data_IF_958409002215
#
_entry.id   IF_958409002215
#
_cell.length_a   1.000
_cell.length_b   1.000
_cell.length_c   1.000
_cell.angle_alpha   90.00
_cell.angle_beta   90.00
_cell.angle_gamma   90.00
#
_symmetry.space_group_name_H-M   'P 1'
#
loop_
_entity.id
_entity.type
_entity.pdbx_description
1 polymer ?
#
# COMPACT_ATOMS: atom_id res chain seq x y z
N UNK A 1 1.61 20.02 2.89
CA UNK A 1 0.87 19.32 1.97
C UNK A 1 0.47 18.32 2.85
N UNK A 2 -0.96 18.56 2.28
CA UNK A 2 -1.72 17.33 3.23
C UNK A 2 -1.59 15.86 2.88
N UNK A 3 -1.24 15.22 3.81
CA UNK A 3 -0.94 13.89 3.92
C UNK A 3 -2.31 13.29 3.47
N UNK A 4 -2.17 13.21 2.16
CA UNK A 4 -3.58 11.37 1.84
C UNK A 4 -2.96 10.42 1.76
N UNK A 5 -3.07 9.32 2.68
CA UNK A 5 -2.57 7.82 2.13
C UNK A 5 -2.99 7.42 1.09
N UNK A 6 -2.10 6.49 0.33
CA UNK A 6 -2.80 6.06 -0.47
C UNK A 6 -4.35 5.78 -0.92
N UNK A 7 -5.16 5.41 -1.35
CA UNK A 7 -6.72 5.19 -1.62
C UNK A 7 -6.67 3.69 -1.91
N UNK A 8 -6.50 3.06 -1.06
CA UNK A 8 -7.42 1.33 -1.16
C UNK A 8 -8.71 1.91 -0.92
N UNK A 9 -9.10 1.78 -2.33
CA UNK A 9 -10.90 1.33 -2.14
C UNK A 9 -11.15 0.95 -0.90
N UNK A 10 -11.79 1.54 0.90
CA UNK A 10 -12.12 1.15 1.30
C UNK A 10 -13.48 0.55 1.63
N UNK A 11 -12.94 -0.93 2.05
CA UNK A 11 -13.84 -2.40 1.81
C UNK A 11 -13.68 -2.82 0.27
N UNK A 12 -12.74 -3.06 -0.34
CA UNK A 12 -12.21 -3.60 -1.33
C UNK A 12 -10.84 -3.87 -1.29
N UNK A 13 -10.80 -5.29 -2.14
CA UNK A 13 -9.22 -5.73 -1.99
C UNK A 13 -8.60 -4.79 -3.02
N UNK A 14 -6.66 -4.44 -2.92
CA UNK A 14 -6.22 -3.29 -3.38
C UNK A 14 -6.60 -3.64 -4.89
N UNK A 15 -6.24 -2.71 -5.47
CA UNK A 15 -6.05 -2.60 -6.73
C UNK A 15 -4.64 -2.62 -6.62
N UNK A 16 -4.07 -3.79 -6.92
CA UNK A 16 -2.27 -3.84 -7.56
C UNK A 16 -2.15 -2.79 -8.82
N UNK A 17 -2.84 -2.72 -9.38
CA UNK A 17 -2.11 -2.22 -10.71
C UNK A 17 -2.54 -0.58 -10.25
N UNK A 18 -3.41 -0.04 -9.46
CA UNK A 18 -3.85 1.22 -9.04
C UNK A 18 -2.42 1.86 -8.18
N UNK A 19 -2.28 0.81 -7.09
CA UNK A 19 -1.29 0.84 -6.01
C UNK A 19 0.38 1.26 -6.60
N UNK A 20 0.46 0.47 -7.99
CA UNK A 20 1.76 0.43 -8.57
C UNK A 20 1.94 2.04 -9.10
N UNK A 21 1.19 2.58 -10.18
CA UNK A 21 0.89 3.61 -10.37
C UNK A 21 1.18 4.81 -9.62
N UNK A 22 0.44 4.42 -8.58
CA UNK A 22 0.43 5.64 -7.98
C UNK A 22 1.47 5.79 -6.51
N UNK A 23 2.73 4.54 -6.40
CA UNK A 23 4.15 4.80 -6.06
C UNK A 23 5.04 5.15 -7.23
N UNK A 24 4.64 4.94 -8.59
CA UNK A 24 5.45 5.01 -9.91
C UNK A 24 5.08 6.86 -9.58
N UNK A 25 4.45 7.19 -10.05
CA UNK A 25 3.43 8.71 -9.53
C UNK A 25 4.43 9.07 -8.55
N UNK A 26 4.60 9.43 -7.41
CA UNK A 26 5.01 9.35 -6.21
C UNK A 26 6.68 9.37 -6.59
N UNK A 27 7.19 8.63 -7.06
CA UNK A 27 8.83 8.09 -7.23
C UNK A 27 8.83 9.37 -8.32
N UNK A 28 8.09 9.95 -9.65
CA UNK A 28 8.51 10.70 -10.64
C UNK A 28 8.05 12.08 -9.71
N UNK A 29 7.55 12.14 -9.12
CA UNK A 29 7.36 13.83 -8.25
C UNK A 29 8.90 14.15 -7.17
N UNK A 30 8.99 12.97 -6.53
CA UNK A 30 10.15 13.25 -5.69
C UNK A 30 11.98 13.60 -6.58
N UNK A 31 11.56 12.65 -7.80
CA UNK A 31 13.05 12.70 -8.55
C UNK A 31 12.73 13.81 -9.61
N UNK A 32 11.45 14.34 -9.83
CA UNK A 32 11.47 15.60 -10.30
C UNK A 32 12.01 16.85 -10.10
N UNK A 33 11.85 17.20 -8.51
CA UNK A 33 12.03 17.73 -7.44
C UNK A 33 13.96 18.46 -8.17
N UNK A 34 14.37 17.46 -8.07
CA UNK A 34 16.09 17.49 -8.75
C UNK A 34 15.78 19.05 -9.92
N UNK A 35 14.85 19.01 -10.50
CA UNK A 35 15.20 20.51 -11.77
C UNK A 35 14.45 21.22 -11.68
N UNK A 36 13.92 21.47 -10.13
CA UNK A 36 13.20 22.47 -9.72
C UNK A 36 14.10 23.61 -9.39
N UNK A 37 14.01 25.16 -9.60
CA UNK A 37 14.56 26.15 -9.69
C UNK A 37 14.14 26.55 -8.03
N UNK A 38 13.09 26.18 -7.04
CA UNK A 38 13.01 26.85 -5.72
C UNK A 38 12.93 25.88 -4.88
N UNK A 39 13.11 24.58 -5.24
CA UNK A 39 13.27 23.51 -4.18
C UNK A 39 14.89 23.52 -3.01
N UNK A 40 14.37 23.69 -1.82
CA UNK A 40 15.04 23.72 -0.97
C UNK A 40 14.94 22.38 -0.22
N UNK A 41 16.38 21.77 0.36
CA UNK A 41 16.71 20.51 0.96
C UNK A 41 15.80 19.90 1.55
N UNK A 42 15.03 20.35 2.91
CA UNK A 42 14.71 20.25 3.75
C UNK A 42 12.81 20.02 2.95
N UNK A 43 12.53 20.64 1.80
CA UNK A 43 11.25 20.13 0.64
C UNK A 43 11.34 18.83 0.47
N UNK A 44 12.84 18.20 -0.21
CA UNK A 44 13.16 17.04 -1.06
C UNK A 44 12.93 15.98 0.43
N UNK A 45 13.50 16.57 1.86
CA UNK A 45 13.37 15.49 2.86
C UNK A 45 12.33 15.20 3.00
N UNK A 46 10.84 16.03 3.39
CA UNK A 46 9.94 16.40 4.06
C UNK A 46 8.95 15.46 2.87
N UNK A 47 9.34 15.27 1.69
CA UNK A 47 8.75 14.80 0.45
C UNK A 47 8.85 13.23 0.62
N UNK A 48 10.57 12.94 0.52
CA UNK A 48 10.88 11.69 1.09
C UNK A 48 9.98 10.88 2.35
N UNK A 49 9.94 11.50 3.53
CA UNK A 49 9.80 11.08 4.31
C UNK A 49 8.37 11.08 4.18
N UNK A 50 7.37 11.66 3.41
CA UNK A 50 5.82 11.77 3.14
C UNK A 50 5.99 10.28 2.37
N UNK A 51 6.44 10.40 1.09
CA UNK A 51 6.41 8.82 0.23
C UNK A 51 6.97 7.67 1.09
N UNK A 52 7.88 7.21 2.18
CA UNK A 52 8.11 6.28 2.55
C UNK A 52 7.17 6.29 3.63
N UNK A 53 5.82 6.92 4.11
CA UNK A 53 4.71 6.66 5.10
C UNK A 53 3.90 6.32 4.55
N UNK A 54 3.59 6.85 3.32
CA UNK A 54 2.78 6.70 2.40
C UNK A 54 2.70 4.91 1.72
N UNK A 55 3.86 4.63 1.64
CA UNK A 55 4.26 3.03 1.19
C UNK A 55 4.37 2.54 2.14
N UNK A 56 5.09 2.47 3.47
CA UNK A 56 4.81 1.79 4.77
C UNK A 56 3.44 1.44 4.73
N UNK A 57 2.47 2.30 4.92
CA UNK A 57 1.14 2.33 5.18
C UNK A 57 0.57 0.88 4.04
N UNK A 58 0.68 1.24 2.81
CA UNK A 58 0.43 0.65 1.64
C UNK A 58 0.96 -1.22 1.83
N UNK A 59 1.90 -1.39 2.26
CA UNK A 59 2.57 -2.48 2.39
C UNK A 59 1.82 -3.12 3.61
N UNK A 60 1.45 -2.61 4.76
CA UNK A 60 0.67 -2.94 5.93
C UNK A 60 -0.38 -3.68 5.40
N UNK A 61 -1.36 -2.77 4.67
CA UNK A 61 -2.59 -3.14 4.43
C UNK A 61 -2.67 -4.15 3.35
N UNK A 62 -1.90 -4.41 2.88
CA UNK A 62 -1.36 -5.49 1.70
C UNK A 62 -1.32 -6.36 2.40
N UNK A 63 -0.58 -6.78 3.14
CA UNK A 63 -0.19 -8.01 4.02
C UNK A 63 -1.39 -8.01 5.41
N UNK A 64 -1.54 -7.78 5.67
CA UNK A 64 -2.88 -7.58 6.49
C UNK A 64 -4.21 -8.70 5.40
N UNK A 65 -4.35 -7.94 4.21
CA UNK A 65 -5.22 -8.22 3.54
C UNK A 65 -4.70 -9.90 2.79
N UNK A 66 -3.69 -10.19 2.53
CA UNK A 66 -3.21 -11.48 2.26
C UNK A 66 -3.11 -12.56 3.10
N UNK A 67 -2.85 -11.85 4.55
CA UNK A 67 -3.04 -12.77 5.49
C UNK A 67 -4.14 -13.35 6.03
N UNK A 68 -5.26 -12.20 5.73
CA UNK A 68 -6.80 -12.80 6.14
C UNK A 68 -7.27 -13.75 4.63
N UNK A 69 -7.01 -13.51 3.69
CA UNK A 69 -7.08 -14.50 2.89
C UNK A 69 -6.60 -15.83 3.29
N UNK A 70 -5.28 -15.60 3.25
CA UNK A 70 -4.88 -17.17 3.62
C UNK A 70 -5.40 -17.58 4.94
N UNK A 71 -5.42 -16.99 6.15
CA UNK A 71 -6.79 -17.37 7.31
C UNK A 71 -8.17 -18.45 6.64
N UNK A 72 -8.69 -17.63 5.75
CA UNK A 72 -9.97 -17.92 5.52
C UNK A 72 -10.06 -19.17 4.32
N UNK A 73 -8.95 -19.58 3.86
CA UNK A 73 -9.08 -20.69 3.41
C UNK A 73 -8.21 -21.69 4.38
N UNK A 74 -7.40 -21.53 5.29
CA UNK A 74 -7.29 -22.74 6.62
C UNK A 74 -8.95 -23.25 6.89
N UNK A 75 -9.61 -22.14 6.98
CA UNK A 75 -10.54 -22.16 7.89
C UNK A 75 -11.29 -22.99 6.71
N UNK A 76 -11.76 -22.88 5.83
CA UNK A 76 -12.58 -23.90 4.77
C UNK A 76 -12.27 -25.01 4.75
N UNK A 77 -10.58 -25.43 4.91
CA UNK A 77 -9.74 -26.58 4.81
C UNK A 77 -10.19 -27.23 6.23
N UNK A 78 -10.32 -26.69 7.30
CA UNK A 78 -10.55 -27.43 8.07
C UNK A 78 -11.90 -28.03 8.14
N UNK A 79 -12.96 -27.10 7.89
CA UNK A 79 -14.56 -27.41 8.07
C UNK A 79 -14.64 -28.43 7.27
N UNK A 80 -13.50 -28.72 5.98
CA UNK A 80 -14.00 -30.07 4.77
C UNK A 80 -13.92 -30.82 5.27
N UNK A 81 -12.54 -30.83 6.22
CA UNK A 81 -12.13 -32.10 7.04
C UNK A 81 -13.21 -32.46 8.32
N UNK A 82 -13.87 -31.64 8.52
CA UNK A 82 -15.19 -31.61 10.12
C UNK A 82 -16.01 -32.81 9.24
N UNK A 83 -16.49 -32.30 8.31
CA UNK A 83 -17.50 -32.56 7.38
C UNK A 83 -17.13 -34.05 6.89
N UNK A 84 -15.79 -34.49 6.47
CA UNK A 84 -15.51 -35.85 5.76
C UNK A 84 -15.87 -36.88 7.27
N UNK A 85 -15.37 -36.31 8.23
CA UNK A 85 -15.13 -37.67 9.50
C UNK A 85 -16.17 -37.99 10.48
N UNK A 86 -17.56 -36.76 10.06
CA UNK A 86 -19.02 -37.40 10.10
C UNK A 86 -19.51 -37.99 8.91
#
# INVERSE_FOLDING_TARGET
>A
ILSRPYYYIVDSEPDDELLQEQICYDFRNLSAMRNEFLVFPSDVVAEAEALKAKFDHAVDRLTQIIQKKIEGRGMEVVKMIMESVE
#
